data_IF_258972119036
#
_entry.id   IF_258972119036
#
_cell.length_a   1.000
_cell.length_b   1.000
_cell.length_c   1.000
_cell.angle_alpha   90.00
_cell.angle_beta   90.00
_cell.angle_gamma   90.00
#
_symmetry.space_group_name_H-M   'P 1'
#
loop_
_entity.id
_entity.type
_entity.pdbx_description
1 polymer ?
#
# COMPACT_ATOMS: atom_id res chain seq x y z
N UNK A 1 15.17 -37.36 -24.13
CA UNK A 1 15.31 -36.98 -22.46
C UNK A 1 15.32 -35.16 -22.91
N UNK A 2 13.75 -34.70 -22.10
CA UNK A 2 13.80 -33.60 -22.76
C UNK A 2 14.32 -33.06 -20.64
N UNK A 3 15.60 -32.50 -20.63
CA UNK A 3 15.61 -31.92 -19.22
C UNK A 3 14.85 -30.52 -19.64
N UNK A 4 13.69 -30.54 -18.81
CA UNK A 4 13.12 -29.06 -17.82
C UNK A 4 14.19 -28.17 -17.30
N UNK A 5 14.79 -27.49 -17.81
CA UNK A 5 15.73 -26.18 -17.43
C UNK A 5 14.78 -25.50 -16.42
N UNK A 6 14.62 -26.12 -14.88
CA UNK A 6 14.16 -24.80 -14.36
C UNK A 6 14.47 -24.00 -13.64
N UNK A 7 14.63 -22.73 -14.83
CA UNK A 7 14.77 -21.52 -14.55
C UNK A 7 14.29 -21.23 -13.14
N UNK A 8 14.68 -21.48 -12.26
CA UNK A 8 14.78 -20.42 -10.36
C UNK A 8 14.81 -19.00 -10.87
N UNK A 9 13.85 -18.12 -10.74
CA UNK A 9 14.23 -16.92 -10.59
C UNK A 9 14.93 -16.71 -9.62
N UNK A 10 15.68 -15.96 -9.98
CA UNK A 10 16.84 -15.43 -9.08
C UNK A 10 15.97 -14.37 -8.04
N UNK A 11 16.40 -14.70 -6.58
CA UNK A 11 15.64 -14.50 -5.39
C UNK A 11 16.68 -12.82 -5.38
N UNK A 12 15.99 -11.69 -5.37
CA UNK A 12 16.42 -10.23 -5.22
C UNK A 12 16.86 -9.80 -3.79
N UNK A 13 18.21 -10.77 -3.24
CA UNK A 13 18.30 -10.96 -2.24
C UNK A 13 18.62 -9.95 -1.17
N UNK A 14 19.63 -8.73 -2.11
CA UNK A 14 20.47 -7.28 -1.59
C UNK A 14 18.71 -6.06 -1.07
N UNK A 15 18.14 -6.50 -1.98
CA UNK A 15 16.95 -5.74 -2.07
C UNK A 15 15.78 -6.11 -0.68
N UNK A 16 16.03 -7.56 -0.73
CA UNK A 16 15.07 -8.06 0.10
C UNK A 16 15.88 -7.95 1.78
N UNK A 17 16.71 -7.66 1.97
CA UNK A 17 17.68 -7.55 2.68
C UNK A 17 17.36 -6.00 3.57
N UNK A 18 17.30 -4.94 2.52
CA UNK A 18 17.10 -3.65 2.54
C UNK A 18 15.84 -3.29 2.91
N UNK A 19 14.42 -4.71 2.41
CA UNK A 19 13.25 -3.89 2.58
C UNK A 19 13.13 -4.40 4.08
N UNK A 20 13.84 -5.17 4.70
CA UNK A 20 13.59 -5.76 6.39
C UNK A 20 14.13 -4.87 6.72
N UNK A 21 15.44 -3.97 6.76
CA UNK A 21 15.64 -3.07 7.37
C UNK A 21 14.65 -2.00 7.52
N UNK A 22 13.94 -1.65 5.96
CA UNK A 22 13.17 -0.05 6.15
C UNK A 22 12.25 -1.03 6.86
N UNK A 23 11.69 -2.08 7.03
CA UNK A 23 10.53 -2.25 8.16
C UNK A 23 10.88 -2.05 9.35
N UNK A 24 12.04 -2.38 9.91
CA UNK A 24 12.37 -2.08 11.32
C UNK A 24 12.80 -0.12 11.62
N UNK A 25 13.32 0.32 11.00
CA UNK A 25 13.49 1.15 11.00
C UNK A 25 12.63 1.79 10.89
N UNK A 26 11.16 2.10 10.58
CA UNK A 26 10.13 2.36 10.00
C UNK A 26 9.65 2.12 11.70
N UNK A 27 9.46 0.77 11.79
CA UNK A 27 8.80 0.28 13.28
C UNK A 27 9.55 1.11 14.19
N UNK A 28 10.63 1.19 14.19
CA UNK A 28 11.21 1.57 15.70
C UNK A 28 11.27 3.39 15.74
N UNK A 29 10.86 3.82 14.38
CA UNK A 29 10.46 5.22 14.88
C UNK A 29 9.50 5.55 15.81
N UNK A 30 8.16 4.81 16.33
CA UNK A 30 7.04 4.47 16.95
C UNK A 30 6.10 5.75 16.29
N UNK A 31 5.59 5.59 14.48
CA UNK A 31 4.63 6.67 14.09
C UNK A 31 3.42 6.08 14.31
N UNK A 32 2.45 7.70 15.21
CA UNK A 32 1.12 7.35 15.69
C UNK A 32 0.43 7.54 14.23
N UNK A 33 -0.75 6.63 14.20
CA UNK A 33 -1.70 7.46 13.56
C UNK A 33 -2.31 8.94 13.51
N UNK A 34 -2.68 9.37 12.88
CA UNK A 34 -3.20 10.63 12.82
C UNK A 34 -4.52 10.57 12.34
N UNK A 35 -5.07 9.30 11.36
CA UNK A 35 -6.85 9.68 11.27
C UNK A 35 -7.46 8.86 11.70
N UNK A 36 -8.09 9.20 11.88
CA UNK A 36 -9.38 8.49 12.85
C UNK A 36 -11.02 8.43 12.01
N UNK A 37 -11.05 7.44 12.04
CA UNK A 37 -12.75 6.92 11.30
C UNK A 37 -13.96 7.30 12.10
N UNK A 38 -14.68 7.92 12.05
CA UNK A 38 -15.83 8.59 13.49
C UNK A 38 -16.88 7.65 13.23
N UNK A 39 -17.39 7.01 11.97
CA UNK A 39 -18.36 5.89 11.91
C UNK A 39 -18.21 4.63 12.52
N UNK A 40 -16.85 4.36 12.46
CA UNK A 40 -16.01 2.56 12.64
C UNK A 40 -15.64 3.17 14.03
N UNK A 41 -15.12 3.97 14.63
CA UNK A 41 -14.53 4.24 15.84
C UNK A 41 -12.93 3.55 15.76
N UNK A 42 -12.01 3.82 14.41
CA UNK A 42 -10.60 3.44 15.28
C UNK A 42 -9.30 4.24 14.03
N UNK A 43 -8.17 4.33 15.25
CA UNK A 43 -7.64 5.20 14.31
C UNK A 43 -6.66 4.53 13.07
N UNK A 44 -6.47 4.99 12.29
CA UNK A 44 -5.76 4.39 10.76
C UNK A 44 -4.58 5.32 10.38
N UNK A 45 -3.48 4.75 9.65
CA UNK A 45 -2.62 5.69 9.35
C UNK A 45 -2.82 6.37 8.18
N UNK A 46 -2.89 8.06 7.85
CA UNK A 46 -2.84 8.80 7.01
C UNK A 46 -1.26 8.75 5.76
N UNK A 47 -1.22 9.38 4.81
CA UNK A 47 -0.23 8.70 3.79
C UNK A 47 0.70 9.93 4.47
N UNK A 48 0.40 10.99 5.40
CA UNK A 48 1.91 11.92 5.91
C UNK A 48 1.72 10.99 6.85
N UNK A 49 1.47 9.80 7.27
CA UNK A 49 1.92 9.60 8.65
C UNK A 49 3.44 8.57 8.36
N UNK A 50 2.55 7.89 6.71
CA UNK A 50 3.74 6.63 6.23
C UNK A 50 4.71 7.48 5.28
N UNK A 51 4.87 7.92 4.29
CA UNK A 51 5.49 8.33 3.46
C UNK A 51 6.70 9.39 3.49
N UNK A 52 6.78 10.59 4.84
CA UNK A 52 7.81 11.63 4.89
C UNK A 52 8.93 10.45 5.33
N UNK A 53 8.22 9.77 6.41
CA UNK A 53 9.52 8.86 6.95
C UNK A 53 9.93 7.53 6.56
N UNK A 54 8.85 6.95 5.08
CA UNK A 54 9.41 6.09 3.98
C UNK A 54 10.10 6.60 3.21
N UNK A 55 10.21 7.85 2.92
CA UNK A 55 11.07 8.54 2.13
C UNK A 55 12.69 8.57 2.48
N UNK A 56 12.78 9.19 4.15
CA UNK A 56 14.11 9.29 4.53
C UNK A 56 14.78 7.78 4.78
N UNK A 57 14.23 6.53 4.90
CA UNK A 57 14.72 5.71 5.18
C UNK A 57 14.85 5.29 3.67
N UNK A 58 14.34 5.63 2.55
CA UNK A 58 14.51 4.73 1.33
C UNK A 58 16.15 5.74 0.70
N UNK A 59 16.03 6.92 1.38
CA UNK A 59 16.95 7.60 1.04
C UNK A 59 18.02 7.26 1.51
N UNK A 60 18.33 6.47 2.93
CA UNK A 60 19.36 5.73 3.59
C UNK A 60 19.86 4.67 3.43
N UNK A 61 18.75 3.25 2.82
CA UNK A 61 19.03 2.51 2.34
C UNK A 61 19.20 2.41 0.68
N UNK A 62 19.53 3.42 0.36
CA UNK A 62 19.37 3.52 -1.49
C UNK A 62 18.40 2.69 -2.09
N UNK A 63 17.63 2.89 -2.07
CA UNK A 63 16.01 2.70 -2.28
C UNK A 63 15.92 3.61 -3.26
N UNK A 64 14.40 3.27 -3.93
CA UNK A 64 13.68 4.03 -4.86
C UNK A 64 12.29 3.65 -4.90
N UNK A 65 11.32 4.13 -4.71
CA UNK A 65 9.83 3.57 -4.43
C UNK A 65 8.83 4.69 -5.94
N UNK A 66 8.50 3.65 -6.88
CA UNK A 66 7.24 4.18 -7.91
C UNK A 66 5.86 3.90 -7.62
N UNK A 67 5.15 4.51 -7.53
CA UNK A 67 3.74 4.55 -7.57
C UNK A 67 3.22 4.71 -8.99
N UNK A 68 2.83 3.37 -9.56
CA UNK A 68 1.88 3.45 -11.04
C UNK A 68 0.90 2.60 -11.21
N UNK A 69 0.46 2.89 -12.24
CA UNK A 69 -1.30 2.28 -12.63
C UNK A 69 -1.38 1.80 -14.10
N UNK A 70 -0.89 0.55 -13.96
CA UNK A 70 -1.00 -0.52 -15.81
C UNK A 70 -1.39 -1.77 -15.16
N UNK A 71 -1.96 -2.04 -16.87
CA UNK A 71 -2.81 -3.16 -16.47
C UNK A 71 -3.55 -3.48 -15.79
N UNK A 72 -4.80 -2.28 -15.41
CA UNK A 72 -5.04 -2.54 -14.03
C UNK A 72 -5.02 -2.96 -12.93
N UNK A 73 -4.09 -2.80 -12.55
CA UNK A 73 -3.38 -2.70 -11.07
C UNK A 73 -2.72 -1.88 -10.62
N UNK A 74 -3.02 -1.32 -9.14
CA UNK A 74 -2.37 -0.09 -9.07
C UNK A 74 -0.57 -0.86 -8.52
N UNK A 75 0.17 -0.10 -8.34
CA UNK A 75 1.65 -1.18 -7.94
C UNK A 75 2.64 -0.13 -7.23
N UNK A 76 3.04 -0.67 -6.30
CA UNK A 76 4.04 0.16 -5.87
C UNK A 76 6.00 -0.27 -5.81
N UNK A 77 6.28 -0.09 -6.93
CA UNK A 77 7.71 -0.37 -7.07
C UNK A 77 8.78 -0.22 -6.65
N UNK A 78 9.68 -1.51 -5.84
CA UNK A 78 10.84 -0.75 -4.94
C UNK A 78 12.07 -1.12 -5.67
N UNK A 79 12.70 -0.29 -5.84
CA UNK A 79 14.17 -0.73 -6.84
C UNK A 79 14.97 -0.14 -5.91
N UNK A 80 16.48 -1.34 -5.67
CA UNK A 80 17.75 -1.62 -5.22
C UNK A 80 18.77 -0.59 -6.40
N UNK A 81 18.39 0.53 -6.24
CA UNK A 81 20.15 1.44 -6.46
C UNK A 81 21.40 1.16 -6.90
N UNK A 82 21.65 0.41 -5.88
CA UNK A 82 22.98 -0.22 -5.94
C UNK A 82 23.29 -1.69 -6.73
N UNK A 83 22.38 -2.46 -6.53
CA UNK A 83 22.17 -3.85 -7.09
C UNK A 83 21.34 -3.85 -8.09
N UNK A 84 20.66 -2.97 -8.29
CA UNK A 84 19.70 -2.69 -9.93
C UNK A 84 18.97 -4.25 -9.88
N UNK A 85 18.33 -4.30 -8.62
CA UNK A 85 17.42 -5.36 -8.32
C UNK A 85 15.98 -4.75 -7.69
N UNK A 86 14.89 -5.33 -8.41
CA UNK A 86 13.44 -4.88 -8.19
C UNK A 86 12.69 -5.71 -7.87
N UNK A 87 11.49 -5.31 -6.98
CA UNK A 87 10.04 -5.86 -6.73
C UNK A 87 9.17 -4.89 -6.82
N UNK A 88 7.53 -5.78 -6.81
CA UNK A 88 6.55 -4.47 -6.95
C UNK A 88 5.54 -5.01 -6.01
N UNK A 89 4.88 -4.15 -5.08
CA UNK A 89 3.45 -3.94 -4.48
C UNK A 89 2.63 -4.00 -5.24
N UNK A 90 1.70 -4.73 -5.45
CA UNK A 90 0.36 -5.00 -6.44
C UNK A 90 -1.08 -5.23 -5.52
N UNK A 91 -2.11 -3.80 -5.84
CA UNK A 91 -3.43 -3.88 -5.47
C UNK A 91 -4.48 -3.77 -6.95
N UNK A 92 -5.62 -5.00 -6.99
CA UNK A 92 -6.55 -4.40 -7.89
C UNK A 92 -7.17 -3.33 -8.30
N UNK A 93 -6.65 -2.60 -9.79
CA UNK A 93 -7.46 -1.51 -10.02
C UNK A 93 -9.07 -2.36 -9.63
N UNK A 94 -9.67 -1.03 -9.58
CA UNK A 94 -11.21 -0.97 -9.52
C UNK A 94 -12.07 -0.43 -10.40
N UNK A 95 -12.76 -0.93 -10.87
CA UNK A 95 -13.60 -0.46 -12.55
C UNK A 95 -14.15 0.92 -11.54
N UNK A 96 -14.47 1.99 -12.30
CA UNK A 96 -15.50 3.21 -12.12
C UNK A 96 -16.47 3.19 -12.66
N UNK A 97 -17.49 3.53 -11.98
CA UNK A 97 -19.20 4.12 -12.97
C UNK A 97 -18.67 5.68 -12.71
N UNK A 98 -18.79 5.49 -14.15
CA UNK A 98 -18.63 6.80 -15.06
C UNK A 98 -20.03 7.68 -14.48
N UNK A 99 -20.74 8.36 -12.77
CA UNK A 99 -21.50 8.60 -12.44
C UNK A 99 -21.56 10.39 -12.17
N UNK A 100 -22.06 11.07 -12.53
CA UNK A 100 -21.80 12.27 -12.25
C UNK A 100 -21.16 13.30 -13.10
N UNK A 101 -20.96 14.58 -12.91
CA UNK A 101 -19.78 15.47 -13.00
C UNK A 101 -18.68 14.91 -13.19
N UNK A 102 -17.29 15.35 -14.35
CA UNK A 102 -16.34 15.07 -14.19
C UNK A 102 -15.59 15.90 -13.12
N UNK A 103 -15.96 16.87 -12.41
CA UNK A 103 -15.13 17.17 -11.16
C UNK A 103 -15.45 15.93 -9.87
N UNK A 104 -16.58 15.41 -10.56
CA UNK A 104 -16.60 14.32 -8.94
C UNK A 104 -16.13 13.20 -9.55
N UNK A 105 -15.86 12.64 -10.26
CA UNK A 105 -15.16 11.82 -11.02
C UNK A 105 -13.81 12.10 -10.48
N UNK A 106 -13.07 12.81 -10.71
CA UNK A 106 -11.83 13.27 -10.31
C UNK A 106 -11.75 13.34 -9.23
N UNK A 107 -12.41 13.60 -8.43
CA UNK A 107 -12.26 13.39 -6.49
C UNK A 107 -12.53 11.91 -6.18
N UNK A 108 -13.23 10.99 -6.87
CA UNK A 108 -13.59 9.48 -6.51
C UNK A 108 -12.38 9.20 -6.85
N UNK A 109 -11.61 9.15 -8.14
CA UNK A 109 -10.50 8.55 -8.46
C UNK A 109 -9.57 9.14 -7.88
N UNK A 110 -9.00 10.34 -7.16
CA UNK A 110 -8.13 10.29 -6.33
C UNK A 110 -8.18 10.28 -4.64
N UNK A 111 -9.68 9.75 -4.52
CA UNK A 111 -9.85 9.11 -2.91
C UNK A 111 -9.39 7.93 -3.33
N UNK A 112 -9.59 6.62 -4.24
CA UNK A 112 -9.26 5.91 -4.73
C UNK A 112 -7.70 5.48 -4.50
N UNK A 113 -6.70 6.26 -5.44
CA UNK A 113 -5.90 6.35 -5.73
C UNK A 113 -4.94 6.66 -3.78
N UNK A 114 -5.76 7.36 -3.11
CA UNK A 114 -4.95 7.61 -1.76
C UNK A 114 -5.04 6.50 -0.92
N UNK A 115 -6.28 5.91 -1.11
CA UNK A 115 -6.70 4.55 -0.29
C UNK A 115 -5.51 3.75 -1.00
N UNK A 116 -5.66 3.03 -2.11
CA UNK A 116 -4.44 2.19 -2.49
C UNK A 116 -3.29 2.51 -2.08
N UNK A 117 -2.58 3.50 -2.26
CA UNK A 117 -1.35 3.97 -2.41
C UNK A 117 -0.81 3.64 -0.61
N UNK A 118 -1.90 3.99 0.32
CA UNK A 118 -1.64 3.63 1.54
C UNK A 118 -1.39 2.47 1.73
N UNK A 119 -2.53 1.67 1.12
CA UNK A 119 -2.33 -0.22 1.31
C UNK A 119 -0.87 -0.51 1.12
N UNK A 120 -0.67 0.05 -0.69
CA UNK A 120 0.73 -0.22 -0.59
C UNK A 120 1.75 -0.40 -0.08
N UNK A 121 1.95 0.82 0.80
CA UNK A 121 2.49 1.08 1.53
C UNK A 121 3.00 0.51 2.74
N UNK A 122 1.56 -0.22 3.46
CA UNK A 122 1.55 -0.92 4.37
C UNK A 122 2.09 -2.19 4.24
N UNK A 123 1.77 -2.59 3.24
CA UNK A 123 2.61 -3.89 2.80
C UNK A 123 4.22 -3.66 2.32
N UNK A 124 4.13 -2.81 1.91
CA UNK A 124 5.94 -2.51 1.40
C UNK A 124 6.88 -2.45 3.11
N UNK A 125 5.81 -1.62 4.04
CA UNK A 125 6.22 -1.67 5.73
C UNK A 125 6.45 -2.44 6.29
N UNK A 126 4.87 -3.54 5.96
CA UNK A 126 4.88 -4.57 7.06
C UNK A 126 4.21 -3.84 8.04
N UNK A 127 3.60 -3.43 8.03
CA UNK A 127 2.73 -2.49 8.80
C UNK A 127 1.40 -3.15 9.21
N UNK A 128 1.33 -3.67 10.09
CA UNK A 128 -0.12 -4.53 10.49
C UNK A 128 -1.64 -3.28 11.17
N UNK A 129 -2.22 -3.34 10.51
CA UNK A 129 -3.49 -2.61 11.36
C UNK A 129 -3.74 -3.37 12.26
N UNK A 130 -4.68 -3.09 13.28
CA UNK A 130 -5.35 -4.24 14.45
C UNK A 130 -6.44 -4.40 13.88
N UNK A 131 -6.84 -6.31 13.91
CA UNK A 131 -7.97 -6.53 12.58
C UNK A 131 -8.60 -5.74 13.40
N UNK A 132 -10.00 -5.03 13.22
CA UNK A 132 -10.47 -4.47 13.92
C UNK A 132 -11.77 -4.88 12.36
N UNK A 133 -11.56 -5.82 11.89
CA UNK A 133 -12.24 -6.32 11.23
C UNK A 133 -14.30 -6.18 12.46
N UNK A 134 -14.42 -4.87 12.30
CA UNK A 134 -16.20 -5.05 12.79
C UNK A 134 -16.61 -5.16 10.90
N UNK A 135 -17.33 -6.36 11.18
CA UNK A 135 -18.34 -6.42 9.61
C UNK A 135 -19.39 -5.47 10.46
N UNK A 136 -19.72 -4.46 9.95
CA UNK A 136 -20.80 -3.38 10.21
C UNK A 136 -22.18 -4.66 9.74
N UNK A 137 -22.82 -5.32 10.70
CA UNK A 137 -24.30 -5.93 10.45
C UNK A 137 -24.85 -4.71 9.33
N UNK A 138 -25.42 -4.43 8.46
CA UNK A 138 -26.54 -3.77 8.43
C UNK A 138 -27.42 -3.34 9.36
N UNK A 139 -27.63 -2.18 9.70
CA UNK A 139 -28.57 -1.79 10.78
C UNK A 139 -29.91 -1.59 9.69
N UNK A 140 -30.63 -2.93 9.78
CA UNK A 140 -31.70 -3.13 9.39
C UNK A 140 -32.23 -1.58 9.86
N UNK A 141 -32.71 -0.69 9.20
CA UNK A 141 -33.60 0.54 9.29
C UNK A 141 -35.32 0.15 9.10
N UNK A 142 -35.59 -0.73 9.97
CA UNK A 142 -36.99 -0.13 10.33
C UNK A 142 -37.67 -1.75 11.27
N UNK A 143 -38.53 -0.93 12.16
CA UNK A 143 -39.94 -1.25 12.38
C UNK A 143 -40.82 -0.40 12.59
N UNK A 144 -41.77 -0.25 11.79
CA UNK A 144 -43.14 0.38 11.46
C UNK A 144 -43.63 1.26 12.74
N UNK A 145 -43.91 2.50 12.89
CA UNK A 145 -45.01 2.46 13.87
C UNK A 145 -45.77 3.98 12.83
#
# INVERSE_FOLDING_TARGET
MFTENIYKEDIPVHLLAKIMQARKMFKDKGITKSGYNHFQNFAYYELKDIIPEAIEICIELKLATKFTYENNLYKLKVYDLENKEQTEFCMPGKDYKNEGNINNQLQNLGKIQTYIRRYLYLQFLDITENDVVDASKPKLKHPIS
#
